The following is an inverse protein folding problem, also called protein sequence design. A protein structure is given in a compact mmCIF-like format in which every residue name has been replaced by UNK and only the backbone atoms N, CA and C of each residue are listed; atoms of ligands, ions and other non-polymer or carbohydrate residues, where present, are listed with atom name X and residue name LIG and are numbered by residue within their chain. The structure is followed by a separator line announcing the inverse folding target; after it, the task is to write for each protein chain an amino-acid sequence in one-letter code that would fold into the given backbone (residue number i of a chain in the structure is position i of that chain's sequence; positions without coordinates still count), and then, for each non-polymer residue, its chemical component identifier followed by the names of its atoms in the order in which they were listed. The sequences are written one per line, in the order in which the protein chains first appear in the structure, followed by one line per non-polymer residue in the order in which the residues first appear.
data_IF_352222239180
#
_entry.id   IF_352222239180
#
_cell.length_a   1.000
_cell.length_b   1.000
_cell.length_c   1.000
_cell.angle_alpha   90.00
_cell.angle_beta   90.00
_cell.angle_gamma   90.00
#
_symmetry.space_group_name_H-M   'P 1'
#
loop_
_entity.id
_entity.type
_entity.pdbx_description
1 polymer ?
#
# COMPACT_ATOMS: atom_id res chain seq x y z
N UNK A 1 -25.71 5.50 -0.44
CA UNK A 1 -24.05 5.60 -1.02
C UNK A 1 -24.26 3.97 -1.80
N UNK A 2 -24.17 3.68 -3.25
CA UNK A 2 -24.09 2.54 -4.03
C UNK A 2 -22.62 1.97 -4.00
N UNK A 3 -22.64 0.98 -2.97
CA UNK A 3 -21.43 -0.29 -2.73
C UNK A 3 -21.48 -1.57 -4.22
N UNK A 4 -20.48 -0.96 -5.65
CA UNK A 4 -20.19 -2.03 -6.45
C UNK A 4 -19.05 -3.19 -5.28
N UNK A 5 -19.35 -4.25 -5.51
CA UNK A 5 -18.32 -5.05 -5.07
C UNK A 5 -17.23 -6.19 -6.25
N UNK A 6 -16.11 -5.68 -6.59
CA UNK A 6 -15.20 -6.44 -7.72
C UNK A 6 -14.68 -7.16 -6.60
N UNK A 7 -14.34 -8.58 -7.74
CA UNK A 7 -13.36 -9.29 -7.39
C UNK A 7 -12.41 -9.76 -7.91
N UNK A 8 -10.77 -9.61 -7.71
CA UNK A 8 -9.51 -9.53 -8.99
C UNK A 8 -8.87 -10.48 -8.44
N UNK A 9 -8.68 -11.25 -9.33
CA UNK A 9 -7.55 -12.53 -9.31
C UNK A 9 -6.29 -12.24 -9.64
N UNK A 10 -4.99 -12.32 -9.20
CA UNK A 10 -4.08 -11.86 -9.85
C UNK A 10 -3.10 -13.25 -9.77
N UNK A 11 -2.44 -14.00 -10.21
CA UNK A 11 -1.27 -14.53 -10.27
C UNK A 11 -0.07 -14.10 -10.27
N UNK A 12 0.46 -14.11 -9.07
CA UNK A 12 2.15 -14.07 -9.10
C UNK A 12 2.77 -15.11 -8.37
N UNK A 13 4.30 -14.56 -8.66
CA UNK A 13 4.88 -15.81 -7.89
C UNK A 13 5.11 -15.70 -6.54
N UNK A 14 5.15 -16.83 -6.14
CA UNK A 14 5.30 -16.87 -4.29
C UNK A 14 6.51 -16.27 -3.81
N UNK A 15 7.52 -15.58 -3.77
CA UNK A 15 8.15 -14.83 -3.44
C UNK A 15 7.61 -13.32 -3.66
N UNK A 16 7.27 -12.88 -4.34
CA UNK A 16 6.30 -11.42 -4.43
C UNK A 16 5.32 -12.10 -3.39
N UNK A 17 4.26 -12.62 -3.14
CA UNK A 17 3.20 -12.53 -2.30
C UNK A 17 3.53 -13.06 -0.73
N UNK A 18 4.75 -13.35 -0.56
CA UNK A 18 5.50 -13.02 0.84
C UNK A 18 5.56 -12.07 0.80
N UNK A 19 6.81 -11.29 -0.03
CA UNK A 19 6.89 -9.92 0.36
C UNK A 19 5.81 -9.16 0.91
N UNK A 20 4.96 -9.24 0.06
CA UNK A 20 3.68 -8.24 0.26
C UNK A 20 2.92 -8.73 1.76
N UNK A 21 3.29 -10.15 2.24
CA UNK A 21 2.78 -10.13 3.39
C UNK A 21 3.58 -9.73 4.50
N UNK A 22 4.91 -10.08 4.28
CA UNK A 22 5.52 -9.52 5.40
C UNK A 22 5.61 -7.44 5.19
N UNK A 23 5.88 -6.98 3.82
CA UNK A 23 5.49 -5.12 4.58
C UNK A 23 4.15 -5.01 4.67
N UNK A 24 3.25 -5.39 4.24
CA UNK A 24 1.79 -5.62 5.13
C UNK A 24 1.73 -5.65 6.81
N UNK A 25 2.48 -6.47 6.90
CA UNK A 25 2.44 -6.86 8.57
C UNK A 25 3.17 -5.98 9.15
N UNK A 26 4.39 -5.28 8.47
CA UNK A 26 5.28 -4.10 8.93
C UNK A 26 4.23 -2.40 8.99
N UNK A 27 3.50 -2.84 8.21
CA UNK A 27 2.95 -1.40 7.99
C UNK A 27 1.52 -1.59 8.94
N UNK A 28 1.72 -2.86 9.68
CA UNK A 28 0.06 -2.85 10.30
C UNK A 28 -1.46 -2.51 9.56
N UNK A 29 -1.30 -3.61 8.41
CA UNK A 29 -2.06 -3.58 7.50
C UNK A 29 -2.79 -5.05 6.76
N UNK A 30 -3.92 -4.62 6.81
CA UNK A 30 -4.46 -6.07 6.12
C UNK A 30 -3.81 -6.64 4.76
N UNK A 31 -3.78 -7.42 4.09
CA UNK A 31 -2.82 -7.57 3.03
C UNK A 31 -4.14 -6.88 1.95
N UNK A 32 -5.24 -6.80 1.91
CA UNK A 32 -5.72 -6.76 0.63
C UNK A 32 -6.19 -5.24 0.90
N UNK A 33 -6.02 -4.66 1.78
CA UNK A 33 -5.77 -2.91 2.30
C UNK A 33 -4.85 -2.48 1.50
N UNK A 34 -3.58 -3.43 1.84
CA UNK A 34 -2.25 -2.89 1.53
C UNK A 34 -1.73 -2.83 -0.16
N UNK A 35 -2.51 -4.46 -0.89
CA UNK A 35 -2.20 -4.30 -2.46
C UNK A 35 -2.78 -3.16 -2.60
N UNK A 36 -4.09 -2.52 -2.24
CA UNK A 36 -4.74 -1.78 -2.58
C UNK A 36 -3.91 -0.76 -2.71
N UNK A 37 -3.55 -0.20 -1.40
CA UNK A 37 -3.04 1.09 -1.08
C UNK A 37 -1.51 1.02 -2.05
N UNK A 38 -0.90 0.25 -2.34
CA UNK A 38 0.28 -0.46 -3.67
C UNK A 38 -0.18 -0.27 -4.66
N UNK A 39 -1.11 -0.26 -5.60
CA UNK A 39 -1.97 0.24 -6.94
C UNK A 39 -2.20 1.83 -6.74
N UNK A 40 -2.74 2.64 -5.66
CA UNK A 40 -2.97 3.57 -5.35
C UNK A 40 -1.48 4.77 -5.56
N UNK A 41 -0.04 4.18 -4.86
CA UNK A 41 0.81 4.74 -5.17
C UNK A 41 1.56 4.57 -6.44
N UNK A 42 1.48 3.49 -7.00
CA UNK A 42 1.92 3.65 -8.43
C UNK A 42 2.12 4.98 -9.11
N UNK A 43 3.08 5.40 -9.81
CA UNK A 43 3.40 6.92 -10.58
C UNK A 43 2.23 7.10 -11.42
N UNK A 44 1.99 5.74 -12.04
CA UNK A 44 0.68 6.26 -13.11
C UNK A 44 -0.59 5.69 -12.75
N UNK A 45 -0.85 5.59 -11.84
CA UNK A 45 -1.93 5.18 -11.46
C UNK A 45 -3.47 6.29 -11.40
N UNK A 46 -4.41 5.80 -12.00
CA UNK A 46 -5.77 7.23 -12.26
C UNK A 46 -6.37 6.95 -10.89
N UNK A 47 -5.70 6.38 -10.19
CA UNK A 47 -6.51 6.47 -8.36
C UNK A 47 -5.88 7.64 -7.73
N UNK A 48 -6.92 7.97 -6.74
CA UNK A 48 -6.09 9.01 -5.99
C UNK A 48 -5.45 8.16 -4.84
N UNK A 49 -3.92 9.26 -4.30
CA UNK A 49 -3.12 8.69 -4.03
C UNK A 49 -3.23 8.53 -2.53
N UNK A 50 -3.21 7.70 -1.73
CA UNK A 50 -3.30 7.36 -0.13
C UNK A 50 -2.54 8.61 0.44
N UNK A 51 -3.34 9.39 1.60
CA UNK A 51 -2.87 10.36 2.58
C UNK A 51 -1.14 9.83 3.04
N UNK A 52 -0.91 8.67 3.23
CA UNK A 52 0.42 7.54 4.07
C UNK A 52 0.59 7.29 3.13
N UNK A 53 2.11 7.65 2.82
CA UNK A 53 3.30 7.27 2.02
C UNK A 53 3.78 5.63 2.57
N UNK A 54 3.74 4.81 2.09
CA UNK A 54 4.13 3.60 3.00
C UNK A 54 5.43 3.09 2.44
N UNK A 55 6.42 3.63 0.80
CA UNK A 55 7.26 3.44 0.76
C UNK A 55 7.92 4.33 -0.12
N UNK A 56 8.95 5.01 0.99
CA UNK A 56 10.05 5.97 0.70
C UNK A 56 11.15 5.57 -1.05
N UNK A 57 11.09 6.30 -1.72
CA UNK A 57 12.59 6.14 -2.52
C UNK A 57 13.50 6.73 -1.49
N UNK A 58 14.55 6.49 -2.30
CA UNK A 58 16.14 7.74 -2.10
C UNK A 58 16.06 9.02 -2.11
N UNK A 59 15.25 9.53 -2.66
CA UNK A 59 14.29 11.53 -2.74
C UNK A 59 13.54 11.33 -1.74
N UNK A 60 13.21 11.06 -0.44
CA UNK A 60 13.97 11.74 1.45
C UNK A 60 12.56 12.13 1.54
N UNK A 61 11.51 12.52 0.89
CA UNK A 61 10.24 13.32 1.72
C UNK A 61 9.31 12.18 2.29
N UNK A 62 9.24 11.93 4.01
CA UNK A 62 7.78 12.16 4.92
C UNK A 62 8.50 12.78 6.01
N UNK A 63 8.00 13.92 5.84
CA UNK A 63 8.35 14.44 7.47
C UNK A 63 7.13 14.55 8.15
N UNK A 64 7.20 13.94 9.51
CA UNK A 64 6.31 13.80 10.55
C UNK A 64 6.96 12.79 11.52
N UNK A 65 7.77 13.26 12.30
CA UNK A 65 8.17 13.23 13.60
C UNK A 65 7.32 13.88 14.82
N UNK A 66 5.91 13.60 15.08
CA UNK A 66 5.89 13.65 16.47
C UNK A 66 4.92 12.55 16.93
N UNK A 67 5.47 12.33 18.29
CA UNK A 67 6.18 12.85 19.21
C UNK A 67 6.22 11.86 20.05
N UNK A 68 6.80 11.89 21.32
CA UNK A 68 7.52 11.31 22.13
C UNK A 68 7.00 12.39 23.49
N UNK A 69 6.24 12.10 24.28
CA UNK A 69 6.44 13.63 25.45
C UNK A 69 5.30 12.85 26.61
#
# INVERSE_FOLDING_TARGET
MAQRSLSVSISMPIEMDEKIAEEAERHEMDYSPYVRHLIQQALDSPFEQPNEVLCKDENGEISRNEGAA
#
